data_IF_967787462427
#
_entry.id   IF_967787462427
#
_cell.length_a   1.000
_cell.length_b   1.000
_cell.length_c   1.000
_cell.angle_alpha   90.00
_cell.angle_beta   90.00
_cell.angle_gamma   90.00
#
_symmetry.space_group_name_H-M   'P 1'
#
loop_
_entity.id
_entity.type
_entity.pdbx_description
1 polymer ?
#
# COMPACT_ATOMS: atom_id res chain seq x y z
N UNK A 1 26.14 -84.76 79.65
CA UNK A 1 26.01 -83.46 80.74
C UNK A 1 26.92 -82.33 79.00
N UNK A 2 26.49 -81.03 79.90
CA UNK A 2 26.46 -80.05 78.57
C UNK A 2 25.56 -79.56 77.86
N UNK A 3 24.67 -78.38 78.06
CA UNK A 3 24.07 -77.69 76.84
C UNK A 3 25.06 -76.79 75.63
N UNK A 4 23.96 -76.59 74.60
CA UNK A 4 23.85 -75.15 74.00
C UNK A 4 22.83 -75.00 73.61
N UNK A 5 21.85 -74.19 73.94
CA UNK A 5 20.76 -73.79 73.07
C UNK A 5 21.39 -71.86 72.63
N UNK A 6 20.91 -71.89 71.50
CA UNK A 6 21.13 -70.58 70.89
C UNK A 6 19.91 -70.47 69.26
N UNK A 7 18.98 -70.15 69.18
CA UNK A 7 18.62 -68.62 68.67
C UNK A 7 18.92 -68.38 67.31
N UNK A 8 17.94 -68.67 66.18
CA UNK A 8 18.04 -68.12 64.90
C UNK A 8 17.98 -65.94 65.39
N UNK A 9 18.19 -65.32 64.50
CA UNK A 9 17.51 -64.82 64.00
C UNK A 9 17.97 -64.62 62.20
N UNK A 10 16.68 -64.42 61.36
CA UNK A 10 16.63 -64.64 60.03
C UNK A 10 17.12 -63.00 59.45
N UNK A 11 18.32 -62.84 58.54
CA UNK A 11 18.52 -61.83 58.08
C UNK A 11 17.96 -61.68 56.86
N UNK A 12 16.70 -61.36 56.62
CA UNK A 12 15.74 -60.72 56.18
C UNK A 12 16.47 -59.34 55.36
N UNK A 13 17.77 -59.35 54.44
CA UNK A 13 17.90 -57.73 53.70
C UNK A 13 16.77 -57.25 52.88
N UNK A 14 15.63 -57.21 53.69
CA UNK A 14 15.03 -56.37 52.43
C UNK A 14 15.48 -54.55 52.17
N UNK A 15 16.32 -54.81 50.97
CA UNK A 15 16.72 -54.09 50.02
C UNK A 15 15.30 -52.64 49.73
N UNK A 16 15.56 -51.42 50.72
CA UNK A 16 14.59 -50.92 50.40
C UNK A 16 15.05 -50.05 49.21
N UNK A 17 14.12 -50.20 48.42
CA UNK A 17 13.96 -49.75 46.89
C UNK A 17 13.47 -48.40 47.56
N UNK A 18 14.41 -47.34 47.08
CA UNK A 18 14.32 -46.02 47.13
C UNK A 18 13.19 -45.46 46.03
N UNK A 19 12.25 -44.88 46.58
CA UNK A 19 10.77 -44.25 45.49
C UNK A 19 11.08 -42.98 45.44
N UNK A 20 12.42 -42.63 45.09
CA UNK A 20 12.21 -41.37 44.12
C UNK A 20 12.60 -41.00 43.05
N UNK A 21 12.11 -42.15 41.98
CA UNK A 21 11.68 -41.96 41.08
C UNK A 21 10.53 -41.22 40.46
N UNK A 22 9.46 -41.06 41.29
CA UNK A 22 8.04 -40.25 40.81
C UNK A 22 8.42 -38.98 41.21
N UNK A 23 8.94 -38.55 42.03
CA UNK A 23 8.91 -36.96 42.32
C UNK A 23 9.50 -36.01 41.31
N UNK A 24 10.34 -36.99 40.74
CA UNK A 24 11.50 -36.19 39.88
C UNK A 24 10.24 -36.17 38.79
N UNK A 25 10.10 -37.30 38.41
CA UNK A 25 9.56 -37.47 37.20
C UNK A 25 7.71 -36.45 37.11
N UNK A 26 7.17 -36.54 38.00
CA UNK A 26 6.48 -35.17 38.24
C UNK A 26 6.85 -33.80 38.13
N UNK A 27 8.16 -33.78 38.78
CA UNK A 27 8.31 -32.04 38.22
C UNK A 27 9.15 -32.21 36.90
N UNK A 28 9.51 -32.90 36.07
CA UNK A 28 9.99 -32.94 35.17
C UNK A 28 8.66 -32.45 33.98
N UNK A 29 6.94 -33.63 34.28
CA UNK A 29 6.65 -32.96 33.66
C UNK A 29 5.68 -32.10 33.74
N UNK A 30 5.69 -31.44 34.95
CA UNK A 30 4.92 -30.36 35.17
C UNK A 30 6.04 -29.16 34.62
N UNK A 31 6.94 -29.20 34.63
CA UNK A 31 8.12 -27.50 34.09
C UNK A 31 7.78 -28.15 31.99
N UNK A 32 7.50 -29.12 31.80
CA UNK A 32 7.67 -29.47 30.16
C UNK A 32 6.15 -28.95 30.47
N UNK A 33 4.89 -29.14 30.80
CA UNK A 33 3.90 -28.84 30.65
C UNK A 33 3.50 -27.07 31.04
N UNK A 34 4.00 -26.55 31.86
CA UNK A 34 4.32 -24.91 31.78
C UNK A 34 4.60 -24.12 30.80
N UNK A 35 6.15 -25.52 30.31
CA UNK A 35 7.04 -24.14 28.95
C UNK A 35 5.55 -24.62 28.06
N UNK A 36 5.44 -25.46 27.32
CA UNK A 36 4.16 -25.80 26.62
C UNK A 36 3.10 -25.01 26.17
N UNK A 37 2.76 -24.76 27.95
CA UNK A 37 1.73 -23.94 28.38
C UNK A 37 1.68 -22.70 27.71
N UNK A 38 2.58 -22.03 28.18
CA UNK A 38 4.28 -20.43 28.42
C UNK A 38 3.90 -20.58 26.28
N UNK A 39 4.62 -21.68 25.79
CA UNK A 39 4.82 -21.02 24.02
C UNK A 39 3.28 -21.31 23.53
N UNK A 40 2.19 -21.50 23.88
CA UNK A 40 1.20 -22.00 23.12
C UNK A 40 0.16 -20.43 23.35
N UNK A 41 0.55 -20.21 24.93
CA UNK A 41 -0.27 -18.66 25.25
C UNK A 41 0.96 -17.44 24.00
N UNK A 42 1.83 -18.15 24.23
CA UNK A 42 3.04 -16.54 23.37
C UNK A 42 2.22 -16.86 22.28
N UNK A 43 2.37 -17.88 21.14
CA UNK A 43 1.67 -18.62 20.15
C UNK A 43 -0.12 -17.87 19.87
N UNK A 44 -0.38 -17.61 20.62
CA UNK A 44 -1.94 -17.68 20.37
C UNK A 44 -2.00 -15.98 20.76
N UNK A 45 -1.39 -15.24 21.61
CA UNK A 45 -1.25 -13.99 21.86
C UNK A 45 -1.02 -13.26 20.84
N UNK A 46 0.71 -13.51 20.19
CA UNK A 46 1.43 -12.77 18.45
C UNK A 46 0.36 -13.08 17.45
N UNK A 47 -0.64 -14.80 17.43
CA UNK A 47 -1.43 -14.80 16.05
C UNK A 47 -3.06 -13.99 16.48
N UNK A 48 -3.51 -13.58 17.50
CA UNK A 48 -4.48 -13.04 17.52
C UNK A 48 -4.25 -11.32 17.26
N UNK A 49 -3.50 -11.01 17.62
CA UNK A 49 -3.30 -9.68 17.14
C UNK A 49 -3.31 -9.49 15.35
N UNK A 50 -2.90 -10.08 14.67
CA UNK A 50 -2.85 -9.83 13.28
C UNK A 50 -4.31 -10.29 12.50
N UNK A 51 -4.56 -9.15 12.09
CA UNK A 51 -5.57 -8.62 11.57
C UNK A 51 -5.49 -9.86 9.90
N UNK A 52 -6.46 -10.52 9.78
CA UNK A 52 -6.47 -11.46 8.25
C UNK A 52 -6.19 -9.66 7.11
N UNK A 53 -5.46 -11.19 6.08
CA UNK A 53 -5.52 -10.10 4.87
C UNK A 53 -6.33 -10.80 3.70
N UNK A 54 -7.11 -9.63 2.92
CA UNK A 54 -7.59 -10.33 1.52
C UNK A 54 -6.80 -11.26 1.19
N UNK A 55 -6.78 -12.00 0.46
CA UNK A 55 -5.18 -13.26 -0.45
C UNK A 55 -5.38 -12.54 -1.61
N UNK A 56 -5.85 -11.62 -2.29
CA UNK A 56 -5.93 -11.03 -3.76
C UNK A 56 -4.86 -9.74 -3.82
N UNK A 57 -5.27 -8.73 -2.73
CA UNK A 57 -4.72 -7.57 -2.99
C UNK A 57 -3.74 -7.23 -1.18
N UNK A 58 -4.09 -8.43 -0.28
CA UNK A 58 -2.89 -8.32 0.49
C UNK A 58 -3.23 -7.25 1.57
N UNK A 59 -4.28 -6.28 1.28
CA UNK A 59 -5.06 -5.59 2.30
C UNK A 59 -5.89 -6.44 3.78
N UNK A 60 -5.66 -5.21 4.60
CA UNK A 60 -6.33 -5.75 6.09
C UNK A 60 -7.57 -5.72 5.33
N UNK A 61 -8.40 -7.22 5.88
CA UNK A 61 -9.84 -6.97 5.71
C UNK A 61 -10.50 -5.98 7.08
N UNK A 62 -10.06 -5.54 7.84
CA UNK A 62 -10.61 -4.55 8.65
C UNK A 62 -10.65 -3.28 7.72
N UNK A 63 -9.99 -3.44 6.79
CA UNK A 63 -9.67 -1.61 6.10
C UNK A 63 -9.17 -0.50 6.62
N UNK A 64 -8.39 -0.67 7.41
CA UNK A 64 -7.24 0.12 8.79
C UNK A 64 -5.99 0.25 8.12
N UNK A 65 -5.51 0.76 6.95
CA UNK A 65 -4.57 1.25 5.82
C UNK A 65 -4.51 2.51 5.49
N UNK A 66 -3.49 3.59 5.20
CA UNK A 66 -3.34 4.43 4.72
C UNK A 66 -3.37 3.73 2.85
N UNK A 67 -3.40 5.09 2.34
CA UNK A 67 -3.43 5.39 0.47
C UNK A 67 -2.21 5.40 0.18
N UNK A 68 -1.84 5.53 -0.95
CA UNK A 68 -1.12 6.16 -2.07
C UNK A 68 -1.66 6.00 -3.48
N UNK A 69 -2.60 6.77 -3.77
CA UNK A 69 -3.05 6.74 -5.06
C UNK A 69 -2.08 7.60 -5.98
N UNK A 70 -1.66 6.19 -7.52
CA UNK A 70 -1.02 7.17 -8.40
C UNK A 70 -1.55 7.59 -9.74
N UNK A 71 -2.42 8.37 -10.20
CA UNK A 71 -2.60 9.40 -11.37
C UNK A 71 -1.87 9.27 -12.88
N UNK A 72 -1.85 7.97 -13.49
CA UNK A 72 -0.71 8.84 -14.74
C UNK A 72 -1.73 9.08 -15.96
N UNK A 73 -1.46 9.82 -16.52
CA UNK A 73 -2.11 10.32 -18.04
C UNK A 73 -1.42 9.96 -19.16
N UNK A 74 -2.05 9.58 -19.84
CA UNK A 74 -1.91 8.41 -20.98
C UNK A 74 -2.23 9.02 -22.35
N UNK A 75 -3.15 10.32 -22.49
CA UNK A 75 -3.83 10.41 -22.86
C UNK A 75 -2.93 11.89 -23.89
N UNK A 76 -1.45 12.07 -23.83
CA UNK A 76 -0.20 12.55 -24.66
C UNK A 76 0.83 11.85 -25.36
N UNK A 77 1.73 12.10 -25.86
CA UNK A 77 2.69 11.31 -26.71
C UNK A 77 3.91 11.66 -25.51
N UNK A 78 4.28 10.73 -24.87
CA UNK A 78 5.81 11.11 -24.35
C UNK A 78 6.81 10.82 -25.32
N UNK A 79 8.14 11.65 -25.18
CA UNK A 79 9.09 10.63 -25.71
C UNK A 79 9.61 9.88 -24.84
N UNK A 80 10.51 8.71 -25.62
CA UNK A 80 11.42 7.89 -24.62
C UNK A 80 11.66 8.00 -23.83
N UNK A 81 12.78 9.21 -23.29
CA UNK A 81 13.22 9.50 -22.16
C UNK A 81 12.31 9.84 -21.14
N UNK A 82 11.22 10.32 -21.83
CA UNK A 82 10.26 10.62 -20.39
C UNK A 82 8.98 9.43 -20.27
N UNK A 83 9.10 8.46 -21.01
CA UNK A 83 8.85 7.05 -20.75
C UNK A 83 9.50 6.58 -19.26
N UNK A 84 10.53 6.50 -19.41
CA UNK A 84 11.79 6.34 -18.58
C UNK A 84 11.87 7.19 -17.62
N UNK A 85 11.79 8.50 -17.45
CA UNK A 85 11.58 9.24 -16.27
C UNK A 85 10.38 8.48 -15.04
N UNK A 86 9.12 8.60 -16.10
CA UNK A 86 7.84 8.47 -15.89
C UNK A 86 7.74 6.71 -14.89
N UNK A 87 8.65 6.11 -15.62
CA UNK A 87 8.61 4.18 -15.42
C UNK A 87 9.39 4.27 -13.51
N UNK A 88 10.55 4.94 -13.84
CA UNK A 88 11.33 5.65 -12.72
C UNK A 88 10.67 5.97 -11.67
N UNK A 89 10.19 7.59 -11.98
CA UNK A 89 9.48 7.72 -11.17
C UNK A 89 8.37 7.16 -10.10
N UNK A 90 7.23 6.44 -11.01
CA UNK A 90 6.51 5.79 -10.57
C UNK A 90 7.33 4.55 -9.53
N UNK A 91 8.38 4.02 -9.75
CA UNK A 91 9.18 2.25 -9.25
C UNK A 91 9.38 3.36 -7.72
N UNK A 92 10.11 4.79 -8.01
CA UNK A 92 10.14 5.14 -6.67
C UNK A 92 9.14 5.41 -5.44
N UNK A 93 7.99 6.02 -6.48
CA UNK A 93 7.48 5.59 -5.24
C UNK A 93 6.84 4.91 -4.70
N UNK A 94 6.37 3.50 -5.15
CA UNK A 94 5.97 2.48 -4.98
C UNK A 94 7.52 1.88 -3.96
N UNK A 95 8.71 1.72 -4.83
CA UNK A 95 9.44 1.49 -3.66
C UNK A 95 9.59 2.16 -2.01
N UNK A 96 8.96 3.58 -2.26
CA UNK A 96 8.59 4.23 -0.52
C UNK A 96 7.33 3.93 0.07
N UNK A 97 6.36 2.75 -0.79
CA UNK A 97 5.25 2.80 0.37
C UNK A 97 5.51 2.19 1.51
N UNK A 98 4.94 2.58 2.54
CA UNK A 98 4.77 2.11 3.83
C UNK A 98 4.70 0.86 4.20
N UNK A 99 4.89 0.22 5.12
CA UNK A 99 4.07 -1.08 5.64
C UNK A 99 2.15 -0.66 6.05
N UNK A 100 1.45 -2.04 4.86
CA UNK A 100 0.33 -1.94 4.85
C UNK A 100 -0.46 -1.04 4.11
N UNK A 101 0.51 0.14 3.31
CA UNK A 101 -0.05 1.24 2.34
C UNK A 101 -0.48 0.76 1.32
N UNK A 102 -1.69 1.09 1.03
CA UNK A 102 -2.89 0.15 -0.24
C UNK A 102 -1.80 1.50 -1.32
N UNK A 103 -1.75 1.04 -2.45
CA UNK A 103 -1.46 1.11 -3.86
C UNK A 103 -2.61 1.03 -4.71
N UNK A 104 -3.24 2.04 -5.16
CA UNK A 104 -4.45 2.18 -6.38
C UNK A 104 -3.66 2.90 -7.13
N UNK A 105 -3.58 2.39 -8.39
CA UNK A 105 -2.54 3.01 -10.22
C UNK A 105 -4.13 3.22 -11.28
N UNK A 106 -3.91 4.21 -11.53
CA UNK A 106 -5.27 4.51 -12.64
C UNK A 106 -4.49 5.33 -13.83
N UNK A 107 -5.17 5.08 -14.93
CA UNK A 107 -4.87 6.10 -16.09
C UNK A 107 -6.41 6.98 -15.89
N UNK A 108 -4.97 8.27 -16.64
CA UNK A 108 -6.60 9.25 -17.63
C UNK A 108 -6.15 8.67 -19.20
N UNK A 109 -7.95 8.65 -19.63
CA UNK A 109 -8.00 8.17 -20.91
C UNK A 109 -8.44 9.65 -21.56
N UNK A 110 -8.84 9.03 -22.88
CA UNK A 110 -10.01 9.94 -23.39
C UNK A 110 -11.49 9.78 -22.99
N UNK A 111 -11.69 9.30 -22.04
CA UNK A 111 -13.28 9.29 -21.64
C UNK A 111 -12.72 8.67 -19.96
N UNK A 112 -14.26 9.52 -19.37
CA UNK A 112 -14.38 8.81 -17.82
C UNK A 112 -15.12 8.12 -18.19
N UNK A 113 -15.10 6.81 -17.21
CA UNK A 113 -16.51 5.56 -17.40
C UNK A 113 -16.44 5.56 -15.72
N UNK A 114 -17.88 6.47 -15.52
CA UNK A 114 -18.15 5.90 -13.94
C UNK A 114 -17.68 4.45 -13.70
N UNK A 115 -17.40 4.24 -12.13
CA UNK A 115 -17.08 2.98 -11.80
C UNK A 115 -15.75 2.69 -11.90
N UNK A 116 -14.70 3.00 -12.47
CA UNK A 116 -13.88 2.22 -12.99
C UNK A 116 -13.01 1.93 -11.65
N UNK A 117 -12.76 0.33 -11.85
CA UNK A 117 -11.68 0.23 -10.83
C UNK A 117 -10.19 0.25 -11.18
N UNK A 118 -9.28 0.65 -9.95
CA UNK A 118 -8.04 0.79 -10.68
C UNK A 118 -7.58 -0.09 -11.44
N UNK A 119 -6.29 0.12 -11.85
CA UNK A 119 -5.36 -0.96 -12.71
C UNK A 119 -4.76 -2.18 -11.87
N UNK A 120 -4.53 -1.14 -10.67
CA UNK A 120 -4.27 -2.26 -9.45
C UNK A 120 -4.50 -1.91 -8.25
N UNK A 121 -5.06 -2.09 -7.34
CA UNK A 121 -5.05 -2.30 -5.75
C UNK A 121 -4.12 -3.52 -5.09
N UNK A 122 -3.50 -3.10 -4.25
CA UNK A 122 -2.77 -4.02 -3.14
C UNK A 122 -1.69 -3.32 -2.18
N UNK A 123 -1.98 -3.42 -1.32
CA UNK A 123 -1.27 -3.08 -0.09
C UNK A 123 -0.16 -4.11 0.24
N UNK A 124 1.10 -3.01 0.35
CA UNK A 124 2.29 -3.23 0.51
C UNK A 124 2.27 -4.26 1.84
N UNK A 125 3.26 -5.83 1.70
CA UNK A 125 2.95 -6.65 2.59
C UNK A 125 4.95 -6.12 3.41
N UNK A 126 5.12 -5.66 3.19
CA UNK A 126 6.56 -4.99 3.38
C UNK A 126 7.90 -5.26 3.11
N UNK A 127 8.78 -4.94 3.13
CA UNK A 127 10.01 -5.34 2.28
C UNK A 127 10.53 -6.18 3.75
N UNK A 128 11.16 -7.49 2.90
CA UNK A 128 11.53 -8.31 3.76
C UNK A 128 12.69 -8.44 4.93
N UNK A 129 13.26 -7.15 4.81
CA UNK A 129 14.17 -6.48 6.05
C UNK A 129 13.73 -6.16 7.06
N UNK A 130 12.38 -5.03 7.27
CA UNK A 130 11.55 -4.66 7.87
C UNK A 130 10.79 -5.95 9.31
N UNK A 131 11.56 -7.43 8.61
CA UNK A 131 10.67 -8.40 9.42
C UNK A 131 12.10 -9.03 10.70
N UNK A 132 11.87 -8.64 11.93
CA UNK A 132 12.61 -9.39 12.42
C UNK A 132 12.57 -10.92 12.39
N UNK A 133 13.65 -11.49 12.30
CA UNK A 133 14.69 -12.49 11.50
C UNK A 133 13.84 -13.84 12.86
N UNK A 134 13.28 -13.03 13.96
CA UNK A 134 12.92 -14.34 14.62
C UNK A 134 11.20 -14.92 14.08
N UNK A 135 10.53 -14.30 13.52
CA UNK A 135 8.99 -14.50 13.71
C UNK A 135 8.75 -14.47 12.04
N UNK A 136 9.13 -14.09 10.97
CA UNK A 136 8.47 -13.94 9.28
C UNK A 136 9.57 -14.75 8.99
N UNK A 137 9.05 -15.70 7.66
CA UNK A 137 9.51 -16.13 6.36
C UNK A 137 9.85 -14.70 5.75
N UNK A 138 10.82 -14.08 5.84
CA UNK A 138 11.24 -12.86 4.77
C UNK A 138 11.13 -13.91 3.37
N UNK A 139 11.60 -14.94 2.95
CA UNK A 139 11.20 -15.11 1.77
C UNK A 139 9.35 -15.15 1.07
N UNK A 140 9.15 -15.55 1.86
CA UNK A 140 7.31 -15.48 1.84
C UNK A 140 6.94 -14.18 1.44
N UNK A 141 7.32 -13.08 2.46
CA UNK A 141 6.79 -11.74 1.87
C UNK A 141 7.50 -10.95 0.72
N UNK A 142 9.26 -11.16 0.90
CA UNK A 142 9.39 -10.51 -0.53
C UNK A 142 8.74 -11.11 -1.76
N UNK A 143 8.66 -12.62 -1.99
CA UNK A 143 7.77 -13.82 -2.97
C UNK A 143 6.50 -12.86 -3.26
N UNK A 144 5.61 -12.86 -1.88
CA UNK A 144 4.15 -11.86 -2.12
C UNK A 144 4.28 -10.44 -2.51
N UNK A 145 5.40 -9.70 -2.24
CA UNK A 145 5.77 -8.28 -2.82
C UNK A 145 6.16 -8.63 -4.81
N UNK A 146 6.98 -9.63 -4.92
CA UNK A 146 7.28 -9.41 -6.59
C UNK A 146 6.07 -10.16 -7.07
N UNK A 147 5.36 -11.20 -6.59
CA UNK A 147 4.40 -11.34 -7.12
C UNK A 147 2.91 -10.47 -7.45
N UNK A 148 2.65 -9.79 -6.08
CA UNK A 148 1.25 -9.21 -6.32
C UNK A 148 1.34 -7.38 -6.26
N UNK A 149 2.69 -7.46 -6.35
CA UNK A 149 3.14 -5.75 -6.33
C UNK A 149 3.79 -5.23 -7.50
N UNK A 150 4.97 -6.05 -7.52
CA UNK A 150 5.92 -5.94 -8.50
C UNK A 150 5.55 -6.12 -10.12
N UNK A 151 5.86 -7.49 -10.23
CA UNK A 151 5.22 -7.77 -11.31
C UNK A 151 4.15 -7.43 -11.85
N UNK A 152 2.85 -7.16 -11.18
CA UNK A 152 1.61 -6.33 -11.79
C UNK A 152 2.13 -5.06 -12.20
N UNK A 153 2.19 -4.04 -11.51
CA UNK A 153 3.00 -3.15 -11.73
C UNK A 153 3.86 -3.06 -13.06
N UNK A 154 4.88 -3.83 -13.47
CA UNK A 154 5.83 -3.74 -14.26
C UNK A 154 5.09 -4.25 -15.80
N UNK A 155 4.29 -4.51 -15.69
CA UNK A 155 3.16 -5.20 -16.62
C UNK A 155 2.15 -4.08 -17.10
N UNK A 156 1.94 -3.33 -15.83
CA UNK A 156 0.83 -2.26 -16.38
C UNK A 156 1.93 -0.94 -16.88
N UNK A 157 3.34 -0.97 -16.47
CA UNK A 157 4.23 -0.26 -17.23
C UNK A 157 4.76 -0.23 -18.50
N UNK A 158 4.86 -1.23 -18.89
CA UNK A 158 5.38 -2.15 -19.86
C UNK A 158 4.10 -2.07 -21.22
N UNK A 159 2.88 -2.09 -20.55
CA UNK A 159 1.73 -1.87 -21.88
C UNK A 159 1.74 -0.16 -22.22
N UNK A 160 2.15 0.31 -20.77
CA UNK A 160 2.44 2.06 -21.27
C UNK A 160 3.34 2.37 -21.78
N UNK A 161 5.04 1.87 -21.88
CA UNK A 161 5.98 1.98 -22.70
C UNK A 161 5.37 1.55 -24.29
N UNK A 162 4.62 0.23 -24.34
CA UNK A 162 4.86 0.01 -25.67
C UNK A 162 3.47 0.24 -26.58
N UNK A 163 2.59 0.43 -25.72
CA UNK A 163 1.39 0.73 -26.37
C UNK A 163 0.80 2.76 -26.43
N UNK A 164 1.69 2.95 -27.30
CA UNK A 164 1.62 4.90 -27.26
C UNK A 164 0.34 5.37 -27.65
N UNK A 165 -0.65 5.33 -26.95
CA UNK A 165 -1.90 6.38 -27.22
C UNK A 165 -1.94 7.97 -27.64
N UNK A 166 -2.06 8.38 -28.51
CA UNK A 166 -2.40 9.94 -28.54
C UNK A 166 -4.28 9.54 -28.23
N UNK A 167 -4.93 10.59 -27.05
CA UNK A 167 -6.24 10.45 -27.20
C UNK A 167 -6.63 11.91 -27.43
N UNK A 168 -8.17 11.98 -27.96
CA UNK A 168 -8.38 13.59 -28.52
C UNK A 168 -9.35 14.14 -27.32
N UNK A 169 -8.59 13.45 -26.11
CA UNK A 169 -9.29 14.32 -24.74
C UNK A 169 -8.30 13.96 -23.47
N UNK A 170 -8.52 14.74 -22.35
CA UNK A 170 -7.81 14.89 -21.24
C UNK A 170 -8.49 14.79 -20.34
N UNK A 171 -9.59 14.17 -19.78
CA UNK A 171 -10.74 14.73 -18.56
C UNK A 171 -9.99 15.16 -17.34
N UNK A 172 -8.54 15.67 -17.42
CA UNK A 172 -8.02 15.17 -16.00
C UNK A 172 -9.26 15.37 -14.30
N UNK A 173 -9.43 16.53 -14.83
CA UNK A 173 -11.14 16.75 -13.24
C UNK A 173 -11.91 15.99 -13.06
N UNK A 174 -12.40 15.06 -14.13
CA UNK A 174 -13.43 14.29 -14.19
C UNK A 174 -12.66 12.94 -13.46
N UNK A 175 -11.76 12.82 -14.43
CA UNK A 175 -11.18 11.86 -13.51
C UNK A 175 -10.21 11.73 -11.82
N UNK A 176 -9.98 13.16 -11.71
CA UNK A 176 -9.31 13.27 -10.58
C UNK A 176 -10.77 13.56 -9.49
N UNK A 177 -11.91 13.69 -10.12
CA UNK A 177 -13.56 13.43 -9.19
C UNK A 177 -13.79 12.21 -9.26
N UNK A 178 -13.36 11.30 -9.96
CA UNK A 178 -13.94 10.24 -9.98
C UNK A 178 -13.14 9.24 -9.19
N UNK A 179 -12.49 9.16 -9.04
CA UNK A 179 -11.16 8.73 -7.82
C UNK A 179 -11.22 9.11 -6.55
N UNK A 180 -11.73 10.70 -6.32
CA UNK A 180 -12.02 11.23 -5.29
C UNK A 180 -13.04 10.28 -4.52
N UNK A 181 -14.67 10.01 -5.37
CA UNK A 181 -16.29 9.43 -5.20
C UNK A 181 -15.22 7.98 -5.14
N UNK A 182 -14.68 7.26 -5.66
CA UNK A 182 -13.91 5.63 -5.97
C UNK A 182 -13.58 5.59 -4.87
N UNK A 183 -12.71 6.21 -4.34
CA UNK A 183 -11.42 5.51 -3.21
C UNK A 183 -11.16 6.64 -2.19
N UNK A 184 -11.12 7.84 -2.70
CA UNK A 184 -11.01 8.52 -1.35
C UNK A 184 -11.70 8.79 -0.19
N UNK A 185 -13.08 9.38 -0.43
CA UNK A 185 -14.44 9.10 -0.04
C UNK A 185 -14.90 8.22 0.86
N UNK A 186 -14.11 6.75 0.26
CA UNK A 186 -14.90 6.01 0.90
C UNK A 186 -13.42 4.71 1.85
N UNK A 187 -12.88 6.06 1.82
CA UNK A 187 -11.50 5.63 3.16
C UNK A 187 -12.20 5.40 4.81
N UNK A 188 -11.86 5.02 5.19
CA UNK A 188 -12.30 5.07 6.55
C UNK A 188 -11.96 6.12 7.71
N UNK A 189 -12.63 6.64 8.67
CA UNK A 189 -12.17 7.90 8.80
C UNK A 189 -10.63 7.62 9.64
N UNK A 190 -9.81 8.84 9.44
CA UNK A 190 -8.45 8.85 9.73
C UNK A 190 -7.83 8.39 8.75
N UNK A 191 -7.79 7.66 7.64
CA UNK A 191 -6.99 6.94 6.56
C UNK A 191 -6.12 8.65 6.38
N UNK A 192 -5.02 8.42 6.10
CA UNK A 192 -4.24 9.51 5.43
C UNK A 192 -4.30 9.36 4.00
N UNK A 193 -4.27 9.69 3.12
CA UNK A 193 -3.74 9.62 1.15
C UNK A 193 -3.21 10.43 0.93
N UNK A 194 -2.00 9.91 -0.25
CA UNK A 194 -1.03 10.74 -0.97
C UNK A 194 -1.53 10.50 -1.97
N UNK A 195 -2.02 11.62 -3.30
CA UNK A 195 -2.05 11.29 -4.20
C UNK A 195 -1.18 12.15 -5.03
N UNK A 196 -0.83 11.30 -6.05
CA UNK A 196 0.62 11.49 -6.80
C UNK A 196 0.16 11.71 -8.16
N UNK A 197 -0.09 12.59 -9.02
CA UNK A 197 -0.77 12.80 -10.32
C UNK A 197 0.22 13.41 -11.44
N UNK A 198 0.29 12.22 -12.70
CA UNK A 198 1.58 12.40 -13.50
C UNK A 198 0.73 12.87 -14.61
N UNK A 199 1.39 14.02 -14.95
CA UNK A 199 0.62 14.44 -16.25
C UNK A 199 1.35 15.60 -16.72
N UNK A 200 0.88 16.01 -18.56
CA UNK A 200 1.27 17.42 -18.67
C UNK A 200 0.10 18.52 -18.36
N UNK A 201 -0.95 18.26 -17.61
CA UNK A 201 -1.83 18.86 -16.43
C UNK A 201 -2.70 20.10 -17.72
N UNK A 202 -2.78 19.34 -18.88
CA UNK A 202 -3.54 19.99 -20.11
C UNK A 202 -4.94 19.57 -19.90
N UNK A 203 -6.08 20.19 -18.81
CA UNK A 203 -7.35 19.91 -18.90
C UNK A 203 -8.00 19.56 -20.63
N UNK A 204 -8.36 19.03 -21.07
CA UNK A 204 -9.05 18.78 -22.44
C UNK A 204 -10.31 18.18 -22.32
N UNK A 205 -11.56 18.53 -22.35
CA UNK A 205 -12.94 17.67 -22.12
C UNK A 205 -13.64 18.43 -23.33
N UNK A 206 -15.00 17.55 -23.51
CA UNK A 206 -15.92 18.43 -23.96
C UNK A 206 -16.85 19.81 -23.50
N UNK A 207 -17.07 19.66 -22.24
CA UNK A 207 -17.40 21.02 -21.11
C UNK A 207 -16.77 21.87 -20.92
N UNK A 208 -14.65 21.74 -20.86
CA UNK A 208 -13.94 22.22 -20.35
C UNK A 208 -12.68 22.13 -20.96
N UNK A 209 -12.10 22.71 -21.66
CA UNK A 209 -10.72 22.99 -22.29
C UNK A 209 -9.92 24.14 -22.37
N UNK A 210 -8.47 23.65 -21.56
CA UNK A 210 -7.94 24.80 -21.84
C UNK A 210 -6.97 25.37 -23.05
N UNK A 211 -7.53 24.61 -24.29
CA UNK A 211 -7.25 25.23 -25.69
C UNK A 211 -8.48 25.98 -26.15
N UNK A 212 -9.46 26.10 -25.69
CA UNK A 212 -11.03 26.92 -25.72
C UNK A 212 -11.20 27.98 -25.07
N UNK A 213 -10.84 27.95 -23.37
CA UNK A 213 -10.83 28.85 -22.46
C UNK A 213 -9.64 28.94 -22.01
N UNK A 214 -9.37 30.54 -21.44
CA UNK A 214 -8.12 31.23 -20.42
C UNK A 214 -8.41 30.16 -18.69
N UNK A 215 -7.65 29.93 -18.25
CA UNK A 215 -7.49 29.06 -17.49
C UNK A 215 -7.97 29.82 -16.07
N UNK A 216 -8.22 31.11 -16.40
CA UNK A 216 -8.46 32.13 -15.21
C UNK A 216 -10.18 31.85 -14.87
N UNK A 217 -10.72 31.81 -16.20
CA UNK A 217 -12.43 31.52 -16.75
C UNK A 217 -12.74 30.21 -15.55
N UNK A 218 -11.98 29.28 -15.21
CA UNK A 218 -12.23 28.02 -14.50
C UNK A 218 -13.11 28.36 -13.43
N UNK A 219 -12.68 29.48 -12.85
CA UNK A 219 -13.21 29.69 -11.01
C UNK A 219 -15.00 30.48 -11.12
N UNK A 220 -15.29 30.69 -12.60
CA UNK A 220 -16.08 31.72 -12.90
C UNK A 220 -17.34 31.04 -13.35
N UNK A 221 -16.80 29.94 -13.89
CA UNK A 221 -17.79 29.02 -14.82
C UNK A 221 -18.59 28.09 -13.80
N UNK A 222 -19.73 27.33 -14.47
CA UNK A 222 -20.52 26.53 -14.00
C UNK A 222 -19.88 25.09 -14.08
N UNK A 223 -19.39 24.99 -15.01
CA UNK A 223 -18.39 23.33 -15.41
C UNK A 223 -17.03 23.51 -13.70
N UNK A 224 -17.18 24.40 -13.11
CA UNK A 224 -16.01 24.23 -11.72
C UNK A 224 -16.92 23.34 -10.59
N UNK A 225 -18.37 23.82 -10.88
CA UNK A 225 -19.04 23.32 -9.68
C UNK A 225 -19.33 21.81 -10.25
N UNK A 226 -19.44 21.42 -11.47
CA UNK A 226 -19.63 20.26 -12.27
C UNK A 226 -18.32 19.13 -11.30
N UNK A 227 -16.92 19.80 -11.71
CA UNK A 227 -16.06 19.06 -11.05
C UNK A 227 -15.18 19.43 -9.91
N UNK A 228 -16.41 20.02 -9.06
CA UNK A 228 -15.86 20.42 -8.05
C UNK A 228 -15.87 18.82 -6.64
N UNK A 229 -14.30 19.15 -6.15
CA UNK A 229 -14.45 17.48 -5.50
C UNK A 229 -13.51 18.50 -4.24
N UNK A 230 -14.38 18.07 -2.77
CA UNK A 230 -13.36 17.98 -1.43
C UNK A 230 -12.48 17.11 -0.90
N UNK A 231 -11.68 16.97 -0.99
CA UNK A 231 -10.42 15.91 0.01
C UNK A 231 -10.69 16.49 1.10
N UNK A 232 -10.24 15.43 1.90
CA UNK A 232 -10.04 15.02 3.06
C UNK A 232 -8.91 14.37 3.43
N UNK A 233 -8.13 15.03 4.16
CA UNK A 233 -6.65 14.13 4.61
C UNK A 233 -5.74 14.10 3.50
N UNK A 234 -5.81 14.78 2.53
CA UNK A 234 -5.08 14.52 1.31
C UNK A 234 -3.90 15.03 0.79
N UNK A 235 -2.68 14.77 0.91
CA UNK A 235 -1.74 14.85 0.59
C UNK A 235 -1.21 14.67 -0.80
N UNK A 236 -0.78 15.86 -1.58
CA UNK A 236 -1.05 16.13 -3.14
C UNK A 236 0.16 16.21 -3.65
N UNK A 237 0.75 15.46 -4.54
CA UNK A 237 2.12 15.74 -5.89
C UNK A 237 1.97 15.87 -6.84
N UNK A 238 1.90 16.85 -7.20
CA UNK A 238 1.57 17.25 -8.82
C UNK A 238 3.49 16.96 -9.51
N UNK A 239 3.35 15.92 -10.69
CA UNK A 239 4.29 15.85 -11.24
C UNK A 239 3.95 16.04 -12.74
N UNK A 240 4.59 17.22 -13.18
CA UNK A 240 4.47 17.77 -14.33
C UNK A 240 5.36 17.48 -15.60
N UNK A 241 4.81 17.21 -16.32
CA UNK A 241 5.30 16.23 -17.62
C UNK A 241 5.27 17.54 -18.58
N UNK A 242 6.93 18.08 -18.93
CA UNK A 242 6.89 18.68 -19.98
C UNK A 242 6.43 17.96 -21.51
N UNK A 243 5.43 18.79 -22.29
CA UNK A 243 5.35 18.42 -23.67
C UNK A 243 5.34 19.38 -25.10
N UNK A 244 6.31 18.53 -25.90
CA UNK A 244 6.86 19.47 -26.86
C UNK A 244 6.15 20.52 -27.78
N UNK A 245 6.05 21.53 -28.00
CA UNK A 245 4.73 22.04 -28.22
C UNK A 245 4.10 22.66 -27.91
N UNK A 246 3.63 22.43 -26.72
CA UNK A 246 2.75 22.93 -25.30
C UNK A 246 3.12 23.78 -24.28
N UNK A 247 4.11 24.06 -24.37
CA UNK A 247 5.59 24.24 -23.06
C UNK A 247 4.55 25.66 -22.49
N UNK A 248 3.67 26.71 -23.27
CA UNK A 248 2.99 27.88 -23.10
C UNK A 248 1.81 27.19 -21.75
N UNK A 249 1.40 26.09 -21.31
CA UNK A 249 0.60 25.03 -20.42
C UNK A 249 1.61 25.10 -19.25
N UNK A 250 2.80 25.32 -19.35
CA UNK A 250 3.86 24.91 -18.40
C UNK A 250 4.46 26.28 -17.19
N UNK A 251 3.75 27.29 -18.07
CA UNK A 251 4.34 28.64 -17.40
C UNK A 251 3.76 28.89 -15.65
N UNK A 252 4.48 29.58 -15.13
CA UNK A 252 4.10 29.65 -13.41
C UNK A 252 1.91 29.43 -13.50
N UNK A 253 1.46 30.09 -14.31
CA UNK A 253 0.07 30.34 -13.94
C UNK A 253 -0.22 28.94 -14.13
N UNK A 254 -0.48 28.32 -14.78
CA UNK A 254 -0.66 26.90 -14.66
C UNK A 254 -0.19 26.13 -13.77
N UNK A 255 1.21 26.19 -13.09
CA UNK A 255 1.32 25.57 -11.60
C UNK A 255 0.55 26.52 -11.03
N UNK A 256 0.30 27.89 -10.83
CA UNK A 256 -0.01 28.42 -9.27
C UNK A 256 -1.86 27.90 -9.71
N UNK A 257 -2.30 27.74 -10.56
CA UNK A 257 -3.61 27.53 -10.86
C UNK A 257 -4.22 25.94 -10.50
N UNK A 258 -3.16 25.20 -10.59
CA UNK A 258 -3.77 23.35 -10.55
C UNK A 258 -3.03 23.58 -8.66
N UNK A 259 -2.23 24.20 -8.43
CA UNK A 259 -1.76 24.33 -6.78
C UNK A 259 -3.19 24.62 -6.11
N UNK A 260 -3.67 25.95 -6.44
CA UNK A 260 -4.73 26.24 -6.03
C UNK A 260 -5.48 25.65 -6.18
N UNK A 261 -6.52 24.86 -6.91
CA UNK A 261 -7.35 24.31 -7.51
C UNK A 261 -7.52 23.26 -6.49
N UNK A 262 -6.45 22.00 -6.45
CA UNK A 262 -6.22 21.02 -4.81
C UNK A 262 -6.36 21.65 -3.57
N UNK A 263 -5.28 22.89 -3.05
CA UNK A 263 -5.77 23.55 -1.84
C UNK A 263 -6.93 24.49 -1.43
N UNK A 264 -7.78 24.78 -2.40
CA UNK A 264 -9.23 25.18 -2.25
C UNK A 264 -10.23 23.80 -2.02
N UNK A 265 -10.01 22.99 -2.80
CA UNK A 265 -10.14 21.84 -2.79
C UNK A 265 -10.16 21.10 -1.13
N UNK A 266 -9.45 21.27 -0.63
CA UNK A 266 -9.27 20.75 1.04
C UNK A 266 -8.20 19.94 0.96
N UNK A 267 -7.30 20.43 0.30
CA UNK A 267 -5.64 19.47 0.72
C UNK A 267 -4.96 20.14 1.21
N UNK A 268 -4.57 19.98 2.50
CA UNK A 268 -3.44 20.73 3.37
C UNK A 268 -1.92 20.49 2.59
N UNK A 269 -1.29 19.90 1.90
CA UNK A 269 -0.02 20.06 1.24
C UNK A 269 -0.06 19.51 -0.45
N UNK A 270 -0.04 20.47 -0.89
CA UNK A 270 0.37 20.42 -2.13
C UNK A 270 1.99 20.51 -2.78
N UNK A 271 2.26 19.49 -3.10
CA UNK A 271 3.90 19.95 -3.65
C UNK A 271 3.96 19.71 -5.47
N UNK A 272 4.39 20.37 -6.11
CA UNK A 272 4.89 20.47 -7.53
C UNK A 272 6.14 19.92 -7.54
N UNK A 273 6.65 18.65 -8.46
CA UNK A 273 7.70 18.86 -9.01
C UNK A 273 7.89 18.67 -10.79
N UNK A 274 8.62 19.56 -11.27
CA UNK A 274 8.94 19.23 -12.45
C UNK A 274 9.60 18.37 -13.12
N UNK A 275 9.32 17.63 -13.96
CA UNK A 275 9.60 15.96 -14.11
C UNK A 275 10.75 16.61 -14.97
N UNK A 276 11.66 16.83 -15.68
CA UNK A 276 12.51 16.80 -16.89
C UNK A 276 12.86 15.40 -17.44
N UNK A 277 12.63 15.62 -18.70
CA UNK A 277 12.87 14.71 -19.63
C UNK A 277 12.54 15.17 -21.06
#
# INVERSE_FOLDING_TARGET
>A
MSKKINNRPSSNTKRAKKNSGNLAGILIISAVGIVFSAIIYMYVSVSSEQVPRNKDNLCKVDGNYNKHIILLDITGRYSLIQHKTIRQTIEKEVENLELDEQLQFYFITNSVVAGVKPLMEVCNPGKGENVDAAFGNQAMIKKKWEDKLYKPLNNILTDFDTNQKTADKSPIFETVQMINNASIKKSKEGTKTRFTIISDFIQHSDDYSFFRNKIKNFWTTTYRQKVYTKFDNVDVNLMFMRRNGREEYLNDEYLDFWKKYFTESGSKNVVIKRVEG
#
